data_IF_759950940624
#
_entry.id   IF_759950940624
#
_cell.length_a   1.000
_cell.length_b   1.000
_cell.length_c   1.000
_cell.angle_alpha   90.00
_cell.angle_beta   90.00
_cell.angle_gamma   90.00
#
_symmetry.space_group_name_H-M   'P 1'
#
loop_
_entity.id
_entity.type
_entity.pdbx_description
1 polymer ?
#
# COMPACT_ATOMS: atom_id res chain seq x y z
N UNK A 1 -48.64 -22.87 8.63
CA UNK A 1 -48.30 -21.75 8.94
C UNK A 1 -46.52 -21.80 9.22
N UNK A 2 -46.16 -22.87 9.46
CA UNK A 2 -44.57 -23.22 9.43
C UNK A 2 -44.04 -22.64 8.35
N UNK A 3 -44.63 -23.20 6.62
CA UNK A 3 -43.67 -22.69 5.43
C UNK A 3 -43.77 -21.29 5.53
N UNK A 4 -44.61 -20.40 5.86
CA UNK A 4 -44.06 -18.56 5.76
C UNK A 4 -43.11 -17.97 6.76
N UNK A 5 -42.95 -18.73 8.15
CA UNK A 5 -41.92 -18.52 8.67
C UNK A 5 -40.49 -18.91 8.00
N UNK A 6 -40.38 -19.85 7.53
CA UNK A 6 -39.29 -20.33 6.97
C UNK A 6 -39.03 -19.65 5.39
N UNK A 7 -40.33 -19.13 4.80
CA UNK A 7 -40.04 -18.09 3.72
C UNK A 7 -39.61 -16.56 4.31
N UNK A 8 -39.86 -15.96 5.21
CA UNK A 8 -39.28 -14.79 5.61
C UNK A 8 -38.05 -15.21 5.74
N UNK A 9 -37.19 -15.84 6.98
CA UNK A 9 -36.46 -16.26 7.33
C UNK A 9 -34.99 -16.29 6.20
N UNK A 10 -35.23 -17.19 5.05
CA UNK A 10 -34.78 -16.94 3.82
C UNK A 10 -34.85 -15.69 3.18
N UNK A 11 -35.58 -15.32 2.83
CA UNK A 11 -35.53 -13.83 2.33
C UNK A 11 -34.52 -12.81 2.90
N UNK A 12 -34.80 -12.99 4.41
CA UNK A 12 -33.78 -12.01 5.65
C UNK A 12 -32.31 -12.47 4.66
N UNK A 13 -31.85 -13.76 5.05
CA UNK A 13 -30.96 -14.06 5.08
C UNK A 13 -30.09 -14.23 3.62
N UNK A 14 -30.85 -13.89 2.37
CA UNK A 14 -30.73 -13.63 0.91
C UNK A 14 -30.16 -12.18 1.18
N UNK A 15 -31.18 -11.36 1.54
CA UNK A 15 -30.72 -10.01 1.69
C UNK A 15 -29.43 -9.76 2.32
N UNK A 16 -29.23 -10.31 3.76
CA UNK A 16 -27.90 -10.05 4.16
C UNK A 16 -26.75 -10.90 3.37
N UNK A 17 -26.47 -11.45 2.51
CA UNK A 17 -25.47 -11.98 1.77
C UNK A 17 -25.54 -10.96 0.80
N UNK A 18 -26.47 -10.87 0.02
CA UNK A 18 -26.45 -9.76 -1.04
C UNK A 18 -25.94 -8.42 -0.54
N UNK A 19 -26.18 -7.97 0.42
CA UNK A 19 -25.61 -6.94 1.18
C UNK A 19 -24.18 -6.75 1.25
N UNK A 20 -24.00 -7.86 1.71
CA UNK A 20 -22.37 -8.33 2.11
C UNK A 20 -21.27 -8.56 1.18
N UNK A 21 -22.08 -8.96 -0.24
CA UNK A 21 -21.28 -8.76 -1.77
C UNK A 21 -21.45 -7.18 -1.84
N UNK A 22 -22.67 -6.37 -1.88
CA UNK A 22 -22.13 -5.54 -2.32
C UNK A 22 -21.40 -4.50 -1.49
N UNK A 23 -21.23 -4.57 -0.30
CA UNK A 23 -20.17 -3.78 0.66
C UNK A 23 -18.92 -4.19 -0.17
N UNK A 24 -18.49 -5.58 -0.38
CA UNK A 24 -16.93 -6.07 -1.08
C UNK A 24 -17.01 -5.61 -2.17
N UNK A 25 -17.76 -5.47 -2.97
CA UNK A 25 -18.25 -4.33 -4.58
C UNK A 25 -17.53 -2.79 -4.44
N UNK A 26 -18.53 -2.21 -3.47
CA UNK A 26 -18.47 -0.79 -3.18
C UNK A 26 -16.86 -0.61 -2.44
N UNK A 27 -16.48 -1.50 -2.11
CA UNK A 27 -15.21 -0.99 -1.31
C UNK A 27 -13.91 -1.60 -2.43
N UNK A 28 -13.97 -2.24 -3.15
CA UNK A 28 -13.23 -2.08 -4.70
C UNK A 28 -13.25 -0.79 -5.51
N UNK A 29 -14.92 -0.68 -5.85
CA UNK A 29 -15.10 0.42 -6.24
C UNK A 29 -14.60 1.95 -5.90
N UNK A 30 -14.42 2.02 -4.14
CA UNK A 30 -13.74 3.34 -4.19
C UNK A 30 -12.35 3.13 -4.21
N UNK A 31 -11.58 2.19 -3.67
CA UNK A 31 -10.11 1.83 -4.03
C UNK A 31 -9.90 1.86 -5.73
N UNK A 32 -10.71 1.32 -6.57
CA UNK A 32 -10.12 1.79 -7.92
C UNK A 32 -10.61 3.32 -8.20
N UNK A 33 -11.78 4.13 -7.51
CA UNK A 33 -11.54 5.67 -7.76
C UNK A 33 -10.89 6.09 -7.37
N UNK A 34 -10.07 6.11 -6.46
CA UNK A 34 -8.76 6.63 -5.73
C UNK A 34 -7.71 6.23 -6.46
N UNK A 35 -7.38 5.27 -7.30
CA UNK A 35 -6.30 4.56 -7.96
C UNK A 35 -6.85 5.93 -9.05
N UNK A 36 -7.70 5.43 -9.89
CA UNK A 36 -7.91 6.70 -10.64
C UNK A 36 -7.74 8.33 -11.00
N UNK A 37 -7.83 8.46 -9.71
CA UNK A 37 -7.86 9.46 -9.44
C UNK A 37 -6.82 10.34 -9.07
N UNK A 38 -6.08 9.50 -8.44
CA UNK A 38 -4.21 9.49 -8.33
C UNK A 38 -3.95 9.60 -9.49
N UNK A 39 -4.00 8.52 -10.34
CA UNK A 39 -3.08 8.41 -11.71
C UNK A 39 -3.26 9.71 -12.69
N UNK A 40 -5.05 10.01 -12.89
CA UNK A 40 -5.15 11.08 -13.58
C UNK A 40 -4.74 12.57 -12.88
N UNK A 41 -4.14 12.75 -11.58
CA UNK A 41 -4.10 13.71 -10.93
C UNK A 41 -2.68 14.45 -10.79
N UNK A 42 -1.77 13.09 -10.83
CA UNK A 42 -0.30 13.01 -10.48
C UNK A 42 0.71 12.38 -11.65
N UNK A 43 0.17 11.35 -12.20
CA UNK A 43 1.21 10.38 -12.95
C UNK A 43 1.51 11.11 -14.16
N UNK A 44 2.63 11.92 -14.40
CA UNK A 44 2.94 12.12 -16.07
C UNK A 44 2.95 11.54 -16.76
N UNK A 45 3.06 11.63 -18.16
CA UNK A 45 2.93 10.48 -19.32
C UNK A 45 4.73 9.92 -19.32
N UNK A 46 5.59 9.93 -18.47
CA UNK A 46 7.09 9.76 -18.78
C UNK A 46 7.17 9.27 -17.82
N UNK A 47 6.50 8.93 -16.66
CA UNK A 47 6.12 8.07 -15.63
C UNK A 47 7.02 6.33 -15.93
N UNK A 48 8.16 6.31 -15.18
CA UNK A 48 7.86 4.33 -15.16
C UNK A 48 7.27 4.07 -14.17
N UNK A 49 7.23 4.03 -12.95
CA UNK A 49 6.32 3.53 -12.28
C UNK A 49 5.78 4.96 -11.25
N UNK A 50 4.55 4.07 -10.84
CA UNK A 50 4.16 4.91 -9.21
C UNK A 50 3.96 4.42 -8.25
N UNK A 51 3.53 5.05 -7.30
CA UNK A 51 3.61 4.27 -5.65
C UNK A 51 2.47 4.65 -5.03
N UNK A 52 1.63 4.01 -4.39
CA UNK A 52 0.48 4.14 -3.55
C UNK A 52 1.42 4.31 -2.38
N UNK A 53 1.56 5.00 -1.22
CA UNK A 53 2.58 5.07 -0.39
C UNK A 53 2.07 4.50 0.73
N UNK A 54 2.57 3.61 1.26
CA UNK A 54 2.01 2.92 2.84
C UNK A 54 2.83 3.46 3.87
N UNK A 55 1.68 4.22 4.94
CA UNK A 55 0.54 3.53 5.50
C UNK A 55 -0.62 4.47 4.85
N UNK A 56 -0.47 5.21 4.06
CA UNK A 56 -1.95 6.01 3.12
C UNK A 56 -2.82 5.40 2.91
N UNK A 57 -1.60 4.01 1.85
CA UNK A 57 -2.76 3.27 1.20
C UNK A 57 -3.45 1.93 2.18
N UNK A 58 -3.48 2.52 3.33
CA UNK A 58 -3.98 1.11 3.91
C UNK A 58 -5.42 1.92 4.61
N UNK A 59 -5.66 3.13 4.53
CA UNK A 59 -6.87 3.99 5.21
C UNK A 59 -7.67 3.96 4.28
N UNK A 60 -7.64 3.29 2.90
CA UNK A 60 -8.83 3.03 2.12
C UNK A 60 -9.83 1.96 3.34
N UNK A 61 -9.29 1.36 3.65
CA UNK A 61 -10.25 0.33 4.88
C UNK A 61 -11.09 0.75 5.32
N UNK A 62 -10.88 2.37 6.29
CA UNK A 62 -11.72 2.83 6.76
C UNK A 62 -12.97 3.25 6.15
N UNK A 63 -12.83 3.10 4.86
CA UNK A 63 -14.54 3.21 4.18
C UNK A 63 -15.22 2.04 4.11
N UNK A 64 -14.34 1.23 4.09
CA UNK A 64 -14.83 -0.09 4.30
C UNK A 64 -15.86 -0.28 5.94
N UNK A 65 -14.94 0.09 6.73
CA UNK A 65 -15.55 -0.20 8.21
C UNK A 65 -16.46 0.84 8.18
N UNK A 66 -16.91 2.20 7.48
CA UNK A 66 -17.90 2.83 7.19
C UNK A 66 -18.85 2.14 6.53
N UNK A 67 -18.94 1.43 5.71
CA UNK A 67 -20.13 0.60 4.74
C UNK A 67 -20.61 -1.14 5.76
N UNK A 68 -19.74 -1.27 6.61
CA UNK A 68 -20.09 -2.13 7.31
C UNK A 68 -20.77 -1.48 8.70
N UNK A 69 -20.07 -0.24 8.98
CA UNK A 69 -21.43 0.25 10.32
C UNK A 69 -22.36 0.77 9.63
N UNK A 70 -22.68 1.41 8.78
CA UNK A 70 -24.08 1.58 7.45
C UNK A 70 -24.49 0.65 7.79
N UNK A 71 -24.05 -0.82 7.40
CA UNK A 71 -25.25 -2.40 7.03
C UNK A 71 -25.72 -2.24 8.59
N UNK A 72 -24.58 -2.63 9.63
CA UNK A 72 -25.39 -2.90 10.98
C UNK A 72 -26.32 -1.70 11.35
N UNK A 73 -26.03 -0.61 10.92
CA UNK A 73 -27.11 0.52 11.36
C UNK A 73 -28.48 0.47 10.81
N UNK A 74 -28.43 0.09 9.42
CA UNK A 74 -29.83 -0.25 8.63
C UNK A 74 -30.42 -1.57 8.90
N UNK A 75 -29.78 -2.62 9.30
CA UNK A 75 -30.21 -4.14 9.30
C UNK A 75 -30.00 -4.08 11.38
N UNK A 76 -29.65 -3.05 12.18
CA UNK A 76 -30.32 -3.00 13.91
C UNK A 76 -31.65 -3.46 14.17
N UNK A 77 -32.64 -3.68 12.90
CA UNK A 77 -34.07 -4.07 13.83
C UNK A 77 -33.87 -5.65 13.29
N UNK A 78 -33.82 -6.16 12.55
CA UNK A 78 -33.64 -7.53 12.19
C UNK A 78 -32.56 -8.49 13.30
N UNK A 79 -31.20 -7.74 13.31
CA UNK A 79 -30.15 -7.98 14.06
C UNK A 79 -31.08 -8.07 15.98
N UNK A 80 -31.79 -7.14 16.00
CA UNK A 80 -32.36 -7.11 17.50
C UNK A 80 -33.42 -8.18 17.63
N UNK A 81 -34.42 -8.85 16.72
CA UNK A 81 -35.04 -9.64 16.50
C UNK A 81 -34.49 -11.05 16.55
N UNK A 82 -33.38 -11.09 16.07
CA UNK A 82 -31.87 -12.36 16.34
C UNK A 82 -31.73 -12.57 17.52
N UNK A 83 -30.96 -11.51 18.31
CA UNK A 83 -29.80 -11.60 19.28
C UNK A 83 -30.71 -10.65 20.57
N UNK A 84 -30.27 -11.62 22.27
CA UNK A 84 -30.62 -10.63 23.17
C UNK A 84 -30.79 -9.62 23.40
N UNK A 85 -32.22 -8.87 23.07
CA UNK A 85 -33.19 -7.57 24.28
C UNK A 85 -31.76 -6.49 24.66
N UNK A 86 -30.79 -6.13 24.35
CA UNK A 86 -29.40 -5.25 25.49
C UNK A 86 -28.96 -4.32 24.52
N UNK A 87 -29.74 -3.44 23.57
CA UNK A 87 -29.02 -1.77 23.09
C UNK A 87 -29.99 -1.00 23.05
N UNK A 88 -30.59 -0.37 23.77
CA UNK A 88 -32.26 0.41 23.43
C UNK A 88 -31.70 1.84 23.91
N UNK A 89 -30.43 2.44 24.06
CA UNK A 89 -29.95 3.79 24.58
C UNK A 89 -29.25 4.64 23.72
N UNK A 90 -28.70 4.77 22.38
CA UNK A 90 -27.99 5.04 21.54
C UNK A 90 -28.88 6.03 20.25
N UNK A 91 -30.28 5.48 20.34
CA UNK A 91 -30.61 6.53 18.94
C UNK A 91 -31.21 7.93 19.42
N UNK A 92 -31.05 8.06 20.43
CA UNK A 92 -31.65 9.56 20.79
C UNK A 92 -30.25 10.67 20.83
N UNK A 93 -29.04 10.26 20.87
CA UNK A 93 -27.58 11.26 20.65
C UNK A 93 -27.32 11.59 19.09
N UNK A 94 -27.58 10.67 18.40
CA UNK A 94 -27.37 11.02 17.00
C UNK A 94 -28.13 11.92 16.53
N UNK A 95 -29.40 11.49 17.04
CA UNK A 95 -30.85 12.52 16.57
C UNK A 95 -30.70 13.87 16.99
N UNK A 96 -30.48 14.02 17.96
CA UNK A 96 -30.03 14.81 18.99
C UNK A 96 -29.14 15.85 18.34
N UNK A 97 -28.30 15.36 17.99
CA UNK A 97 -26.21 16.09 17.20
C UNK A 97 -26.14 16.27 16.04
N UNK A 98 -27.42 15.79 15.28
CA UNK A 98 -27.21 15.51 13.73
C UNK A 98 -27.13 17.34 12.94
N UNK A 99 -27.34 17.97 13.37
CA UNK A 99 -27.27 18.94 12.80
C UNK A 99 -25.36 19.41 13.46
N UNK A 100 -24.85 19.06 14.06
CA UNK A 100 -22.99 18.87 14.15
C UNK A 100 -22.34 18.01 13.78
N UNK A 101 -23.26 16.43 13.80
CA UNK A 101 -22.12 15.25 13.90
C UNK A 101 -22.10 15.03 11.80
N UNK A 102 -23.05 15.70 11.48
CA UNK A 102 -23.09 15.61 10.01
C UNK A 102 -21.65 16.20 8.86
N UNK A 103 -22.11 17.60 9.30
CA UNK A 103 -21.09 18.53 8.97
C UNK A 103 -19.28 18.26 9.44
N UNK A 104 -18.98 17.53 10.96
CA UNK A 104 -18.44 16.91 11.32
C UNK A 104 -17.95 16.11 10.57
N UNK A 105 -18.27 14.77 10.05
CA UNK A 105 -18.16 13.70 9.38
C UNK A 105 -17.88 13.82 8.12
N UNK A 106 -18.32 14.98 7.50
CA UNK A 106 -18.27 15.56 5.57
C UNK A 106 -17.06 15.73 5.93
N UNK A 107 -16.83 17.00 6.79
CA UNK A 107 -14.99 17.52 6.55
C UNK A 107 -14.19 16.34 6.99
N UNK A 108 -14.18 15.34 7.53
CA UNK A 108 -13.11 14.19 8.08
C UNK A 108 -13.27 13.58 7.17
N UNK A 109 -14.50 13.39 6.10
CA UNK A 109 -14.01 11.98 5.29
C UNK A 109 -13.60 12.95 3.95
N UNK A 110 -13.85 14.37 3.90
CA UNK A 110 -12.91 15.29 2.42
C UNK A 110 -11.81 15.14 3.11
N UNK A 111 -11.09 15.42 4.36
CA UNK A 111 -9.42 15.69 4.41
C UNK A 111 -9.34 13.73 4.57
N UNK A 112 -9.88 12.88 4.95
CA UNK A 112 -9.15 11.70 5.03
C UNK A 112 -9.23 11.25 3.03
N UNK A 113 -10.00 11.62 2.08
CA UNK A 113 -10.08 11.28 0.98
C UNK A 113 -8.43 12.21 0.36
N UNK A 114 -8.46 13.28 1.02
CA UNK A 114 -7.42 14.07 0.37
C UNK A 114 -5.64 13.48 0.94
N UNK A 115 -6.02 13.33 2.35
CA UNK A 115 -4.39 12.46 2.55
C UNK A 115 -4.29 11.51 1.98
N UNK A 116 -5.39 10.40 1.59
CA UNK A 116 -5.57 9.43 0.94
C UNK A 116 -4.95 9.76 -0.37
N UNK A 117 -5.44 10.39 -1.49
CA UNK A 117 -5.02 10.79 -2.60
C UNK A 117 -4.25 11.23 -3.08
N UNK A 118 -3.59 11.99 -1.86
CA UNK A 118 -2.19 13.26 -2.11
C UNK A 118 -0.55 11.95 -1.75
N UNK A 119 -1.25 10.72 -1.32
CA UNK A 119 -0.09 10.43 -0.70
C UNK A 119 0.46 9.31 -2.05
N UNK A 120 1.11 9.99 -3.23
CA UNK A 120 1.53 9.18 -4.51
C UNK A 120 3.27 9.88 -4.36
N UNK A 121 4.11 8.46 -5.09
CA UNK A 121 5.19 8.87 -5.46
C UNK A 121 5.31 8.48 -7.06
N UNK A 122 5.73 9.40 -7.50
CA UNK A 122 6.25 9.19 -9.44
C UNK A 122 7.62 8.84 -9.93
N UNK A 123 7.92 8.12 -10.15
CA UNK A 123 9.64 7.86 -10.55
C UNK A 123 9.43 7.76 -12.37
N UNK A 124 10.24 8.72 -12.42
CA UNK A 124 10.12 9.12 -14.26
C UNK A 124 11.83 8.62 -14.48
N UNK A 125 12.02 8.89 -15.82
CA UNK A 125 13.29 8.44 -16.64
C UNK A 125 14.34 8.96 -15.71
N UNK A 126 14.49 10.56 -15.15
CA UNK A 126 15.05 11.64 -14.35
C UNK A 126 14.88 11.77 -13.47
N UNK A 127 14.39 11.94 -12.77
CA UNK A 127 13.45 11.86 -11.34
C UNK A 127 12.36 11.43 -10.73
N UNK A 128 12.54 12.03 -9.21
CA UNK A 128 11.21 11.17 -8.33
C UNK A 128 10.69 12.64 -7.58
N UNK A 129 9.55 11.86 -8.11
CA UNK A 129 8.52 13.21 -7.87
C UNK A 129 7.41 12.89 -6.48
N UNK A 130 7.49 12.99 -4.96
CA UNK A 130 6.78 12.56 -3.78
C UNK A 130 5.88 13.78 -3.65
N UNK A 131 4.68 13.15 -3.71
CA UNK A 131 3.45 13.65 -3.04
C UNK A 131 2.98 13.62 -1.60
N UNK A 132 2.77 14.71 -1.22
CA UNK A 132 1.93 14.53 0.36
C UNK A 132 0.81 15.29 0.31
N UNK A 133 -0.26 15.15 1.95
CA UNK A 133 -0.75 15.91 1.97
C UNK A 133 -0.44 17.52 2.28
N UNK A 134 1.26 17.89 2.71
CA UNK A 134 1.30 18.76 3.37
C UNK A 134 2.72 19.07 1.85
N UNK A 135 2.31 18.68 0.91
CA UNK A 135 3.53 19.13 -0.61
C UNK A 135 2.46 18.57 -1.54
N UNK A 136 1.31 18.58 -1.91
CA UNK A 136 0.60 18.65 -3.05
C UNK A 136 1.31 18.95 -4.21
N UNK A 137 2.07 19.75 -4.65
CA UNK A 137 2.73 20.10 -5.53
C UNK A 137 3.65 19.02 -6.63
N UNK A 138 3.76 18.23 -4.79
CA UNK A 138 5.27 17.38 -5.16
C UNK A 138 6.17 17.54 -4.64
N UNK A 139 7.35 16.94 -4.73
CA UNK A 139 8.38 17.41 -3.82
C UNK A 139 9.49 16.68 -4.99
N UNK A 140 9.83 17.53 -5.96
CA UNK A 140 11.15 16.95 -7.04
C UNK A 140 12.53 16.62 -6.50
N UNK A 141 12.90 15.32 -6.58
CA UNK A 141 14.45 15.02 -6.26
C UNK A 141 14.70 14.31 -7.43
N UNK A 142 16.50 14.77 -7.63
CA UNK A 142 16.88 14.07 -8.73
C UNK A 142 17.34 12.48 -8.27
N UNK A 143 17.88 11.52 -8.96
CA UNK A 143 18.77 10.75 -8.75
C UNK A 143 19.63 10.63 -7.86
N UNK A 144 20.92 11.87 -7.89
CA UNK A 144 21.90 12.06 -7.18
C UNK A 144 21.31 12.57 -6.13
N UNK A 145 19.83 12.88 -5.55
CA UNK A 145 19.66 13.09 -4.36
C UNK A 145 18.94 12.00 -3.26
N UNK A 146 18.95 10.74 -3.71
CA UNK A 146 19.32 9.46 -3.38
C UNK A 146 20.10 9.02 -2.16
N UNK A 147 20.15 9.05 -0.98
CA UNK A 147 21.41 8.82 -0.41
C UNK A 147 22.15 7.16 0.23
N UNK A 148 20.64 6.57 0.15
CA UNK A 148 20.71 5.18 0.54
C UNK A 148 20.20 4.19 -0.26
N UNK A 149 20.18 2.78 -0.07
CA UNK A 149 19.32 1.63 -0.88
C UNK A 149 19.22 0.87 0.46
N UNK A 150 17.81 0.19 0.95
CA UNK A 150 18.02 -0.93 1.78
C UNK A 150 16.94 -1.77 0.86
N UNK A 151 17.39 -2.81 0.55
CA UNK A 151 16.61 -3.83 0.13
C UNK A 151 16.94 -4.86 0.54
N UNK A 152 15.79 -6.04 0.85
CA UNK A 152 15.86 -7.26 1.32
C UNK A 152 14.64 -8.29 1.43
N UNK A 153 14.09 -9.72 1.85
CA UNK A 153 13.07 -10.28 2.17
C UNK A 153 12.50 -10.56 3.29
N UNK A 154 11.31 -9.63 3.78
CA UNK A 154 11.00 -10.40 4.83
C UNK A 154 10.53 -11.85 5.22
N UNK A 155 11.64 -12.11 6.76
CA UNK A 155 11.60 -13.14 6.82
C UNK A 155 10.71 -13.32 8.28
N UNK A 156 9.81 -12.54 8.69
CA UNK A 156 8.75 -12.38 9.28
C UNK A 156 7.74 -12.48 9.25
N UNK A 157 7.38 -13.58 9.94
CA UNK A 157 5.39 -14.17 9.64
C UNK A 157 5.00 -12.79 10.75
N UNK A 158 4.74 -11.71 10.22
CA UNK A 158 3.92 -11.12 11.21
C UNK A 158 2.25 -11.05 10.73
N UNK A 159 1.96 -12.15 11.45
CA UNK A 159 0.39 -11.68 11.39
C UNK A 159 -0.50 -10.84 11.04
N UNK A 160 0.07 -9.55 10.68
CA UNK A 160 -1.12 -8.37 10.46
C UNK A 160 -1.47 -8.21 9.41
N UNK A 161 -2.80 -8.19 9.71
CA UNK A 161 -3.83 -8.32 8.16
C UNK A 161 -3.19 -7.14 7.48
N UNK A 162 -3.23 -7.08 6.02
CA UNK A 162 -2.81 -5.72 4.93
C UNK A 162 -1.41 -5.16 5.40
N UNK A 163 -0.79 -6.20 5.82
CA UNK A 163 1.25 -5.60 5.94
C UNK A 163 2.19 -6.48 5.51
N UNK A 164 2.99 -6.29 4.97
CA UNK A 164 3.89 -6.93 4.32
C UNK A 164 4.03 -9.33 5.07
N UNK A 165 4.07 -9.44 3.82
CA UNK A 165 4.23 -10.94 4.45
C UNK A 165 5.63 -11.67 4.14
N UNK A 166 5.29 -12.80 4.94
CA UNK A 166 6.84 -13.54 4.87
C UNK A 166 7.10 -13.71 3.25
N UNK A 167 8.54 -13.64 2.30
CA UNK A 167 8.78 -13.74 1.06
C UNK A 167 8.37 -12.40 0.25
N UNK A 168 8.25 -11.26 0.91
CA UNK A 168 7.79 -10.49 0.18
C UNK A 168 8.90 -9.48 -0.04
N UNK A 169 9.50 -9.36 -1.30
CA UNK A 169 10.63 -8.61 -1.48
C UNK A 169 10.24 -6.54 -0.99
N UNK A 170 11.02 -6.19 -0.61
CA UNK A 170 10.91 -4.96 -0.49
C UNK A 170 12.60 -3.85 -1.26
N UNK A 171 11.92 -2.93 -1.61
CA UNK A 171 13.17 -1.84 -2.16
C UNK A 171 12.81 -0.36 -1.76
N UNK A 172 13.81 -0.14 -0.40
CA UNK A 172 13.59 0.85 -0.40
C UNK A 172 14.57 2.12 -0.35
N UNK A 173 13.93 3.34 -0.69
CA UNK A 173 15.29 4.15 -1.21
C UNK A 173 15.06 5.60 -0.04
N UNK A 174 16.31 5.89 0.47
CA UNK A 174 16.35 7.19 1.25
C UNK A 174 16.81 8.63 0.67
N UNK A 175 16.04 9.48 0.92
CA UNK A 175 16.44 10.84 0.24
C UNK A 175 17.26 11.67 1.05
N UNK A 176 17.79 12.67 0.60
CA UNK A 176 18.89 13.72 1.31
C UNK A 176 17.54 14.34 2.34
N UNK A 177 16.31 14.07 2.29
CA UNK A 177 15.68 14.85 3.46
C UNK A 177 15.44 14.07 4.36
N UNK A 178 15.81 12.59 4.43
CA UNK A 178 15.17 11.64 5.05
C UNK A 178 14.11 10.81 4.95
N UNK A 179 13.06 11.29 4.07
CA UNK A 179 12.77 10.31 3.58
C UNK A 179 12.47 9.25 2.99
N UNK A 180 11.95 8.58 3.20
CA UNK A 180 12.04 6.76 2.44
C UNK A 180 10.93 6.79 1.56
N UNK A 181 11.04 5.66 0.94
CA UNK A 181 10.00 5.53 -0.45
C UNK A 181 10.21 3.91 -0.42
N UNK A 182 8.83 3.28 -0.22
CA UNK A 182 9.63 1.87 -0.67
C UNK A 182 8.65 1.91 -1.77
N UNK A 183 9.47 1.11 -2.95
CA UNK A 183 9.02 0.95 -4.15
C UNK A 183 7.93 -0.36 -4.83
N UNK A 184 7.78 -1.14 -3.69
CA UNK A 184 7.17 -2.16 -3.97
C UNK A 184 5.55 -2.03 -3.41
N UNK A 185 5.24 -0.93 -2.93
CA UNK A 185 3.51 -0.63 -2.95
C UNK A 185 2.86 0.20 -4.06
N UNK A 186 3.15 -0.84 -5.93
CA UNK A 186 2.83 0.13 -6.91
C UNK A 186 1.66 0.04 -7.03
N UNK A 187 1.22 1.45 -7.45
CA UNK A 187 -0.20 1.83 -8.00
C UNK A 187 0.31 1.66 -9.21
N UNK A 188 0.96 1.77 -10.22
CA UNK A 188 1.01 1.59 -11.37
C UNK A 188 2.38 1.41 -11.81
N UNK A 189 2.82 0.94 -13.47
CA UNK A 189 3.57 0.73 -14.14
C UNK A 189 3.27 1.04 -16.01
N UNK A 190 4.22 1.91 -15.96
CA UNK A 190 4.10 2.06 -17.76
C UNK A 190 4.07 0.99 -18.19
N UNK A 191 3.80 0.99 -19.75
CA UNK A 191 3.74 -0.19 -20.60
C UNK A 191 3.59 -1.88 -19.97
N UNK A 192 3.14 -2.08 -18.98
CA UNK A 192 2.68 -3.48 -18.32
C UNK A 192 3.78 -4.04 -17.73
N UNK A 193 5.13 -3.31 -17.61
CA UNK A 193 6.29 -4.17 -17.70
C UNK A 193 5.87 -4.31 -15.68
N UNK A 194 6.20 -5.69 -15.16
CA UNK A 194 6.07 -6.19 -13.69
C UNK A 194 7.54 -4.89 -12.98
N UNK A 195 6.70 -4.60 -11.78
CA UNK A 195 7.58 -3.60 -11.21
C UNK A 195 8.90 -3.79 -10.89
N UNK A 196 9.41 -5.40 -10.39
CA UNK A 196 10.65 -5.86 -9.85
C UNK A 196 11.84 -5.27 -11.54
N UNK A 197 11.15 -5.31 -12.52
CA UNK A 197 12.21 -5.35 -13.91
C UNK A 197 12.36 -3.41 -13.68
N UNK A 198 11.56 -2.73 -13.38
CA UNK A 198 11.76 -1.40 -13.16
C UNK A 198 13.01 -1.16 -12.27
N UNK A 199 12.88 -1.61 -11.04
CA UNK A 199 13.42 -1.60 -10.15
C UNK A 199 14.58 -2.02 -10.54
N UNK A 200 14.95 -3.11 -11.12
CA UNK A 200 16.67 -3.94 -11.32
C UNK A 200 16.96 -2.86 -12.53
N UNK A 201 16.35 -2.35 -12.88
CA UNK A 201 17.03 -1.09 -14.21
C UNK A 201 17.61 -0.06 -13.31
N UNK A 202 16.15 0.51 -12.53
CA UNK A 202 16.88 1.69 -11.62
C UNK A 202 17.75 0.92 -10.38
N UNK A 203 18.18 0.00 -10.21
CA UNK A 203 18.96 -0.28 -8.99
C UNK A 203 20.34 -0.73 -9.61
N UNK A 204 20.60 -1.25 -11.02
CA UNK A 204 21.29 -0.69 -11.94
C UNK A 204 22.46 0.61 -11.68
N UNK A 205 21.04 1.71 -12.07
CA UNK A 205 21.52 3.05 -12.30
C UNK A 205 22.14 3.73 -11.05
N UNK A 206 21.19 3.56 -9.89
CA UNK A 206 21.82 4.09 -8.80
C UNK A 206 23.19 3.26 -8.22
N UNK A 207 23.10 2.58 -8.53
CA UNK A 207 24.68 1.82 -7.93
C UNK A 207 26.14 2.42 -8.59
N UNK A 208 25.30 2.35 -10.31
CA UNK A 208 26.59 2.82 -10.87
C UNK A 208 26.70 4.56 -10.54
N UNK A 209 26.02 4.77 -10.00
CA UNK A 209 26.09 6.47 -9.01
C UNK A 209 26.42 6.77 -8.25
N UNK A 210 27.21 5.24 -7.98
CA UNK A 210 27.81 5.45 -6.29
C UNK A 210 26.78 5.32 -5.10
N UNK A 211 25.58 5.21 -5.22
CA UNK A 211 24.78 5.21 -4.72
C UNK A 211 25.04 4.15 -3.31
N UNK A 212 25.29 4.50 -2.03
CA UNK A 212 25.51 3.73 -1.03
C UNK A 212 24.42 2.57 -0.62
N UNK A 213 24.53 0.93 -0.69
CA UNK A 213 23.44 0.14 -0.66
C UNK A 213 23.63 -1.31 0.45
N UNK A 214 22.63 -0.87 1.17
CA UNK A 214 22.49 -2.31 2.00
C UNK A 214 21.57 -3.43 1.76
N UNK A 215 22.11 -4.33 1.21
CA UNK A 215 21.39 -5.65 0.44
C UNK A 215 21.39 -6.84 1.32
N UNK A 216 20.14 -7.59 1.63
CA UNK A 216 20.59 -8.74 2.45
C UNK A 216 19.67 -9.80 1.58
N UNK A 217 20.82 -10.90 1.54
CA UNK A 217 20.02 -12.41 0.74
C UNK A 217 19.82 -13.06 1.62
N UNK A 218 19.57 -12.57 3.07
CA UNK A 218 18.74 -13.54 4.15
C UNK A 218 17.03 -13.39 3.81
N UNK A 219 16.77 -14.81 4.05
CA UNK A 219 14.96 -14.98 3.59
C UNK A 219 14.96 -15.04 2.15
N UNK A 220 15.41 -14.74 1.13
CA UNK A 220 15.42 -14.74 -0.42
C UNK A 220 14.57 -16.29 -0.52
N UNK A 221 15.06 -17.28 0.22
CA UNK A 221 14.91 -18.56 0.09
C UNK A 221 12.79 -18.69 0.64
N UNK A 222 12.11 -17.96 0.97
CA UNK A 222 10.88 -17.58 0.61
C UNK A 222 10.44 -16.81 -0.48
N UNK A 223 11.23 -16.21 -1.24
CA UNK A 223 10.67 -15.60 -2.67
C UNK A 223 10.03 -16.53 -3.47
N UNK A 224 11.27 -17.69 -3.37
CA UNK A 224 11.25 -18.50 -4.51
C UNK A 224 10.15 -19.92 -4.43
N UNK A 225 9.46 -19.80 -2.76
CA UNK A 225 8.44 -20.63 -2.66
C UNK A 225 7.10 -20.40 -3.64
N UNK A 226 7.03 -18.93 -4.08
CA UNK A 226 5.30 -18.88 -4.58
C UNK A 226 5.72 -17.76 -5.68
N UNK A 227 6.86 -17.32 -6.17
CA UNK A 227 7.59 -16.88 -7.33
C UNK A 227 8.26 -17.26 -8.24
N UNK A 228 7.43 -17.46 -9.56
CA UNK A 228 8.31 -18.15 -10.70
C UNK A 228 9.66 -17.05 -10.57
N UNK A 229 10.53 -18.45 -11.56
CA UNK A 229 12.04 -18.34 -11.63
C UNK A 229 12.49 -17.06 -12.65
N UNK A 230 11.82 -16.37 -13.31
CA UNK A 230 12.12 -15.20 -13.82
C UNK A 230 11.88 -13.79 -12.44
N UNK A 231 10.74 -13.98 -11.96
CA UNK A 231 10.95 -12.83 -10.98
C UNK A 231 11.79 -13.08 -9.80
N UNK A 232 11.85 -14.20 -9.42
CA UNK A 232 12.98 -14.74 -8.37
C UNK A 232 14.67 -14.58 -8.62
N UNK A 233 15.06 -14.15 -9.92
CA UNK A 233 16.10 -13.99 -10.66
C UNK A 233 16.46 -12.87 -10.73
N UNK A 234 15.33 -12.08 -11.08
CA UNK A 234 15.58 -10.71 -11.09
C UNK A 234 15.50 -10.17 -9.43
N UNK A 235 14.87 -9.84 -8.76
CA UNK A 235 15.10 -9.97 -6.90
C UNK A 235 16.44 -10.38 -6.76
N UNK A 236 16.82 -11.84 -6.91
CA UNK A 236 18.41 -11.91 -6.85
C UNK A 236 19.57 -11.04 -7.22
N UNK A 237 19.30 -10.46 -8.65
CA UNK A 237 20.09 -9.94 -9.44
C UNK A 237 19.84 -8.32 -8.60
N UNK A 238 18.79 -8.17 -8.33
CA UNK A 238 19.21 -6.91 -7.40
C UNK A 238 19.54 -6.73 -6.39
N UNK A 239 19.61 -7.83 -5.39
CA UNK A 239 19.99 -7.86 -3.98
C UNK A 239 21.79 -8.21 -4.37
N UNK A 240 22.08 -9.18 -5.28
CA UNK A 240 23.27 -9.36 -5.37
C UNK A 240 24.41 -8.25 -5.69
N UNK A 241 23.71 -6.97 -6.55
CA UNK A 241 24.19 -5.70 -7.17
C UNK A 241 24.77 -4.86 -5.95
N UNK A 242 25.67 -5.28 -5.08
CA UNK A 242 26.16 -4.43 -4.58
C UNK A 242 27.59 -3.73 -4.53
N UNK A 243 28.00 -2.86 -4.16
CA UNK A 243 29.28 -2.40 -4.64
C UNK A 243 30.69 -2.89 -3.64
N UNK A 244 30.25 -4.49 -3.83
CA UNK A 244 31.39 -5.19 -2.50
C UNK A 244 32.54 -5.41 -3.15
N UNK A 245 32.86 -5.18 -4.58
CA UNK A 245 34.24 -5.08 -5.68
C UNK A 245 35.17 -3.79 -4.85
N UNK A 246 34.74 -2.47 -4.80
CA UNK A 246 36.10 -1.36 -3.98
C UNK A 246 36.21 -1.77 -3.09
N UNK A 247 35.09 -2.22 -1.93
CA UNK A 247 36.01 -2.81 -0.58
C UNK A 247 37.09 -4.22 -0.32
N UNK A 248 36.28 -4.82 -1.07
CA UNK A 248 37.40 -6.55 -0.97
C UNK A 248 38.34 -6.16 -1.84
N UNK A 249 38.80 -4.99 -2.76
CA UNK A 249 40.20 -5.24 -3.13
C UNK A 249 40.81 -4.40 -2.69
N UNK A 250 40.67 -3.30 -1.40
CA UNK A 250 41.20 -2.45 -1.09
C UNK A 250 41.89 -3.06 0.03
N UNK A 251 41.28 -3.78 0.83
CA UNK A 251 41.26 -4.71 1.80
C UNK A 251 42.14 -6.08 1.44
N UNK A 252 42.33 -6.35 0.34
CA UNK A 252 43.12 -7.34 0.07
C UNK A 252 44.48 -6.72 -0.30
N UNK A 253 44.82 -5.24 -1.34
CA UNK A 253 45.60 -4.60 -1.40
C UNK A 253 46.89 -3.99 -0.19
N UNK A 254 45.70 -4.12 0.80
CA UNK A 254 46.09 -3.71 2.24
C UNK A 254 47.32 -4.67 2.98
N UNK A 255 46.66 -5.97 2.83
CA UNK A 255 46.79 -7.24 2.87
C UNK A 255 48.14 -7.86 2.63
N UNK A 256 48.08 -7.57 1.44
CA UNK A 256 49.85 -7.58 0.29
C UNK A 256 50.74 -6.59 0.41
N UNK A 257 50.79 -5.42 1.43
CA UNK A 257 51.63 -4.82 1.23
C UNK A 257 52.47 -4.41 2.52
N UNK A 258 51.64 -5.44 3.35
CA UNK A 258 52.44 -6.29 4.94
C UNK A 258 53.02 -7.49 4.55
N UNK A 259 53.82 -7.85 3.60
CA UNK A 259 54.22 -9.05 3.56
C UNK A 259 55.62 -8.66 2.70
#
# INVERSE_FOLDING_TARGET
>A
MKGVVFLKKFKIIFVYILSLIAIVVLTIGIYMLIIAVQEKLFVSEEYLMWIFKYPASRLVFIYEIYLFAGFFYIFKKEFREMGTGAYSAKDNFLKKHRRQIIPIFITLNIALFYVIVSAVTVITNSKIIDYSFLSPQGREYNYNDVVSINTGVYGKKLYIPFTHSKGDFFYIIELKDGSKIDLTEVGGVKNEEHEVFIIEKLDSELVKMNVPKVSSMKNFKYSTEHLDKIYTDKIRNILENSQALGWKMLSRRAQCRRK
#
